data_IF_940474652373
#
_entry.id   IF_940474652373
#
_cell.length_a   1.000
_cell.length_b   1.000
_cell.length_c   1.000
_cell.angle_alpha   90.00
_cell.angle_beta   90.00
_cell.angle_gamma   90.00
#
_symmetry.space_group_name_H-M   'P 1'
#
loop_
_entity.id
_entity.type
_entity.pdbx_description
1 polymer ?
#
# COMPACT_ATOMS: atom_id res chain seq x y z
N UNK A 1 -15.43 -35.58 -1.79
CA UNK A 1 -15.84 -34.37 -2.43
C UNK A 1 -15.41 -33.48 -1.31
N UNK A 2 -14.00 -32.37 -1.11
CA UNK A 2 -14.30 -31.60 -0.03
C UNK A 2 -14.86 -30.01 0.09
N UNK A 3 -16.26 -29.99 0.75
CA UNK A 3 -17.36 -29.01 1.03
C UNK A 3 -16.16 -27.43 0.91
N UNK A 4 -16.66 -26.80 -0.46
CA UNK A 4 -15.69 -25.92 -1.01
C UNK A 4 -16.25 -24.74 0.08
N UNK A 5 -14.98 -24.43 0.64
CA UNK A 5 -14.73 -23.43 1.96
C UNK A 5 -15.51 -21.84 1.48
N UNK A 6 -16.43 -20.73 2.34
CA UNK A 6 -16.79 -19.91 2.34
C UNK A 6 -16.24 -19.01 1.67
N UNK A 7 -14.40 -19.01 1.99
CA UNK A 7 -13.73 -18.15 1.24
C UNK A 7 -13.56 -18.38 -0.34
N UNK A 8 -13.52 -19.49 -0.35
CA UNK A 8 -13.51 -20.16 -2.08
C UNK A 8 -15.35 -19.77 -3.07
N UNK A 9 -15.88 -19.80 -2.21
CA UNK A 9 -16.98 -19.12 -2.46
C UNK A 9 -17.11 -17.83 -2.98
N UNK A 10 -16.80 -17.18 -1.98
CA UNK A 10 -16.27 -15.42 -1.99
C UNK A 10 -15.35 -15.47 -2.81
N UNK A 11 -14.41 -15.71 -3.05
CA UNK A 11 -13.36 -15.67 -4.26
C UNK A 11 -13.31 -15.81 -5.45
N UNK A 12 -14.03 -17.08 -5.79
CA UNK A 12 -15.17 -17.09 -7.00
C UNK A 12 -15.73 -16.35 -7.23
N UNK A 13 -16.80 -16.01 -6.39
CA UNK A 13 -17.75 -14.71 -6.79
C UNK A 13 -17.04 -13.31 -7.10
N UNK A 14 -16.15 -13.13 -6.50
CA UNK A 14 -15.47 -11.61 -6.74
C UNK A 14 -14.88 -12.25 -7.97
N UNK A 15 -14.05 -12.69 -8.48
CA UNK A 15 -13.16 -12.89 -9.54
C UNK A 15 -14.24 -12.86 -10.68
N UNK A 16 -15.21 -13.23 -10.82
CA UNK A 16 -16.33 -13.09 -11.55
C UNK A 16 -17.18 -12.17 -11.72
N UNK A 17 -17.18 -11.16 -10.58
CA UNK A 17 -17.31 -9.61 -11.15
C UNK A 17 -16.75 -8.58 -11.19
N UNK A 18 -15.78 -8.53 -10.18
CA UNK A 18 -14.57 -7.81 -10.21
C UNK A 18 -13.40 -7.51 -11.52
N UNK A 19 -13.77 -6.98 -12.64
CA UNK A 19 -12.94 -6.70 -13.61
C UNK A 19 -11.67 -6.88 -13.29
N UNK A 20 -10.52 -6.58 -13.88
CA UNK A 20 -9.27 -6.10 -13.87
C UNK A 20 -9.24 -4.69 -13.84
N UNK A 21 -8.22 -3.90 -13.21
CA UNK A 21 -8.51 -2.53 -12.40
C UNK A 21 -8.41 -1.61 -13.75
N UNK A 22 -8.15 -1.70 -14.70
CA UNK A 22 -7.89 -1.01 -15.75
C UNK A 22 -9.37 -1.14 -16.84
N UNK A 23 -9.92 -2.07 -16.83
CA UNK A 23 -10.86 -2.48 -17.30
C UNK A 23 -12.20 -1.62 -16.70
N UNK A 24 -11.99 -2.03 -14.83
CA UNK A 24 -12.71 -1.23 -13.95
C UNK A 24 -12.58 0.29 -13.90
N UNK A 25 -11.65 0.69 -14.28
CA UNK A 25 -11.28 1.84 -14.23
C UNK A 25 -12.03 2.88 -15.74
N UNK A 26 -11.89 2.05 -16.91
CA UNK A 26 -12.16 2.32 -18.07
C UNK A 26 -13.84 2.61 -17.66
N UNK A 27 -14.63 1.26 -17.06
CA UNK A 27 -15.64 0.87 -16.95
C UNK A 27 -16.85 2.13 -15.67
N UNK A 28 -15.44 2.56 -14.78
CA UNK A 28 -16.30 3.76 -13.96
C UNK A 28 -16.22 5.17 -14.31
N UNK A 29 -15.03 5.51 -15.69
CA UNK A 29 -14.80 6.49 -16.66
C UNK A 29 -15.90 6.56 -16.97
N UNK A 30 -16.84 5.79 -17.95
CA UNK A 30 -17.79 5.69 -18.57
C UNK A 30 -18.75 6.45 -18.04
N UNK A 31 -19.07 5.55 -16.84
CA UNK A 31 -20.42 5.83 -15.74
C UNK A 31 -20.13 7.20 -15.65
N UNK A 32 -19.26 7.86 -15.16
CA UNK A 32 -19.05 9.28 -14.38
C UNK A 32 -19.04 9.97 -15.75
N UNK A 33 -18.70 9.82 -16.79
CA UNK A 33 -19.01 11.04 -18.07
C UNK A 33 -20.40 11.21 -18.55
N UNK A 34 -21.43 9.61 -18.04
CA UNK A 34 -22.64 10.00 -18.29
C UNK A 34 -23.08 10.60 -17.60
N UNK A 35 -22.67 10.31 -16.33
CA UNK A 35 -23.41 10.64 -14.90
C UNK A 35 -23.37 12.68 -14.83
N UNK A 36 -22.05 13.16 -15.61
CA UNK A 36 -21.47 14.01 -15.57
C UNK A 36 -22.72 15.17 -16.54
N UNK A 37 -23.38 14.48 -17.58
CA UNK A 37 -23.86 15.36 -18.35
C UNK A 37 -25.42 14.98 -17.69
N UNK A 38 -25.96 14.04 -17.72
CA UNK A 38 -27.05 13.93 -16.57
C UNK A 38 -27.48 14.83 -15.59
N UNK A 39 -26.18 15.26 -15.23
CA UNK A 39 -26.57 16.14 -13.91
C UNK A 39 -26.22 17.75 -14.73
N UNK A 40 -25.91 17.93 -15.80
CA UNK A 40 -26.49 18.64 -16.72
C UNK A 40 -25.37 19.71 -17.13
N UNK A 41 -23.93 18.83 -17.55
CA UNK A 41 -22.83 19.45 -18.21
C UNK A 41 -23.17 19.48 -19.80
N UNK A 42 -22.47 20.06 -20.51
CA UNK A 42 -22.44 19.96 -22.10
C UNK A 42 -21.20 18.87 -22.14
N UNK A 43 -21.76 18.34 -23.24
CA UNK A 43 -20.47 17.10 -23.88
C UNK A 43 -19.01 18.13 -23.86
N UNK A 44 -18.70 19.24 -24.30
CA UNK A 44 -18.12 19.50 -24.52
C UNK A 44 -16.93 19.79 -23.36
N UNK A 45 -17.98 20.15 -22.16
CA UNK A 45 -17.47 20.91 -21.30
C UNK A 45 -17.08 19.63 -20.09
N UNK A 46 -17.51 17.98 -20.47
CA UNK A 46 -17.60 16.75 -19.91
C UNK A 46 -15.88 16.36 -20.20
N UNK A 47 -15.90 16.87 -21.93
CA UNK A 47 -14.99 15.94 -22.54
C UNK A 47 -13.27 16.83 -22.15
N UNK A 48 -13.47 18.24 -21.94
CA UNK A 48 -12.59 19.58 -21.60
C UNK A 48 -12.40 18.73 -19.96
N UNK A 49 -13.28 18.62 -19.68
CA UNK A 49 -13.28 18.23 -17.56
C UNK A 49 -12.06 16.84 -18.05
N UNK A 50 -12.73 15.75 -18.73
CA UNK A 50 -11.73 14.25 -18.55
C UNK A 50 -10.76 14.75 -18.77
N UNK A 51 -10.23 15.25 -20.03
CA UNK A 51 -9.01 15.48 -20.66
C UNK A 51 -8.01 16.24 -19.83
N UNK A 52 -8.53 17.45 -19.05
CA UNK A 52 -7.21 18.39 -18.47
C UNK A 52 -7.09 17.62 -17.25
N UNK A 53 -8.16 16.12 -16.26
CA UNK A 53 -8.08 15.47 -15.38
C UNK A 53 -7.24 14.44 -15.80
N UNK A 54 -6.82 13.79 -16.97
CA UNK A 54 -6.23 13.20 -17.78
C UNK A 54 -4.28 12.79 -17.00
N UNK A 55 -3.96 14.39 -17.40
CA UNK A 55 -2.36 14.60 -17.01
C UNK A 55 -2.39 14.97 -15.24
N UNK A 56 -2.73 15.31 -14.84
CA UNK A 56 -3.23 16.04 -13.28
C UNK A 56 -1.96 14.67 -12.26
N UNK A 57 -2.36 13.48 -12.27
CA UNK A 57 -1.66 12.82 -11.25
C UNK A 57 -0.39 11.95 -12.15
N UNK A 58 0.17 12.91 -13.31
CA UNK A 58 2.06 12.68 -13.79
C UNK A 58 2.86 12.87 -12.74
N UNK A 59 2.90 13.75 -12.24
CA UNK A 59 3.81 13.55 -11.40
C UNK A 59 3.99 12.55 -9.59
N UNK A 60 2.78 12.20 -9.41
CA UNK A 60 2.48 11.51 -8.71
C UNK A 60 2.49 10.13 -9.05
N UNK A 61 2.08 9.55 -10.37
CA UNK A 61 2.23 8.34 -11.35
C UNK A 61 3.82 8.38 -10.97
N UNK A 62 4.46 9.11 -11.43
CA UNK A 62 5.62 8.94 -11.08
C UNK A 62 6.44 8.68 -9.76
N UNK A 63 6.11 9.35 -8.43
CA UNK A 63 6.33 8.92 -7.39
C UNK A 63 6.10 7.32 -6.41
N UNK A 64 4.48 7.27 -7.21
CA UNK A 64 4.85 5.82 -6.97
C UNK A 64 4.86 4.82 -7.34
N UNK A 65 5.52 4.65 -8.53
CA UNK A 65 6.26 4.05 -9.40
C UNK A 65 7.34 3.69 -8.93
N UNK A 66 7.97 5.22 -8.61
CA UNK A 66 9.37 5.26 -7.67
C UNK A 66 9.70 4.11 -6.33
N UNK A 67 8.21 4.61 -5.54
CA UNK A 67 7.86 3.56 -4.20
C UNK A 67 7.95 2.05 -4.68
N UNK A 68 7.30 1.37 -5.47
CA UNK A 68 7.04 0.20 -6.06
C UNK A 68 8.28 -0.32 -6.66
N UNK A 69 9.38 0.27 -7.28
CA UNK A 69 10.58 -0.39 -7.70
C UNK A 69 11.54 0.16 -6.47
N UNK A 70 11.80 1.21 -5.75
CA UNK A 70 12.76 1.18 -4.64
C UNK A 70 12.74 0.15 -3.89
N UNK A 71 11.22 -0.34 -3.65
CA UNK A 71 10.80 -1.51 -2.62
C UNK A 71 11.35 -2.46 -3.21
N UNK A 72 11.12 -3.06 -4.42
CA UNK A 72 11.44 -3.68 -4.74
C UNK A 72 12.93 -4.71 -5.00
N UNK A 73 13.85 -3.11 -5.55
CA UNK A 73 15.16 -2.98 -4.95
C UNK A 73 15.62 -3.63 -3.70
N UNK A 74 15.38 -2.78 -2.92
CA UNK A 74 16.02 -3.03 -1.82
C UNK A 74 15.72 -4.12 -0.93
N UNK A 75 14.62 -4.77 -1.32
CA UNK A 75 14.09 -6.25 -0.92
C UNK A 75 14.93 -7.48 -1.55
N UNK A 76 15.62 -6.94 -2.87
CA UNK A 76 16.68 -8.12 -3.72
C UNK A 76 17.88 -7.97 -3.03
N UNK A 77 18.14 -7.00 -2.08
CA UNK A 77 19.52 -6.96 -1.66
C UNK A 77 19.91 -8.10 -0.70
N UNK A 78 21.15 -8.16 -0.60
CA UNK A 78 21.90 -9.92 0.30
C UNK A 78 21.47 -9.46 1.35
N UNK A 79 22.00 -8.10 1.90
CA UNK A 79 21.84 -7.46 3.09
C UNK A 79 20.49 -7.65 3.76
N UNK A 80 19.71 -7.61 3.29
CA UNK A 80 18.50 -7.22 4.28
C UNK A 80 17.43 -8.78 3.74
N UNK A 81 18.02 -9.62 3.05
CA UNK A 81 17.93 -11.08 3.07
C UNK A 81 17.98 -11.62 4.12
N UNK A 82 20.05 -11.41 4.43
CA UNK A 82 20.16 -12.01 5.58
C UNK A 82 19.60 -11.68 6.94
N UNK A 83 19.46 -10.01 7.26
CA UNK A 83 18.61 -9.49 8.31
C UNK A 83 17.42 -10.07 8.53
N UNK A 84 16.60 -10.58 7.67
CA UNK A 84 15.22 -11.23 7.87
C UNK A 84 15.54 -12.91 8.06
N UNK A 85 16.64 -13.28 7.68
CA UNK A 85 17.05 -14.74 8.01
C UNK A 85 17.31 -14.85 9.12
N UNK A 86 18.61 -13.62 10.11
CA UNK A 86 18.62 -14.11 11.44
C UNK A 86 17.38 -13.61 12.32
N UNK A 87 16.40 -12.55 12.26
CA UNK A 87 15.60 -12.34 12.81
C UNK A 87 14.69 -13.39 13.05
N UNK A 88 14.14 -14.62 11.97
CA UNK A 88 14.01 -15.76 11.98
C UNK A 88 14.21 -16.54 12.65
N UNK A 89 15.61 -16.72 12.86
CA UNK A 89 15.95 -17.94 13.83
C UNK A 89 16.03 -17.31 15.43
N UNK A 90 15.56 -16.20 15.72
CA UNK A 90 14.96 -15.25 17.00
C UNK A 90 14.13 -16.58 18.04
N UNK A 91 12.65 -16.61 17.47
CA UNK A 91 11.39 -17.36 17.71
C UNK A 91 11.49 -18.88 18.46
N UNK A 92 11.14 -19.28 19.49
CA UNK A 92 11.26 -20.10 20.51
C UNK A 92 9.69 -20.62 20.59
N UNK A 93 8.73 -19.94 20.28
CA UNK A 93 7.08 -20.70 20.24
C UNK A 93 6.45 -19.86 19.22
N UNK A 94 5.63 -20.74 19.12
CA UNK A 94 4.34 -20.38 18.03
C UNK A 94 3.87 -18.79 17.54
N UNK A 95 3.26 -18.31 19.20
CA UNK A 95 3.12 -16.67 19.57
C UNK A 95 4.72 -16.09 19.04
N UNK A 96 5.90 -16.20 19.32
CA UNK A 96 6.79 -15.81 19.17
C UNK A 96 6.83 -15.45 17.56
N UNK A 97 6.81 -16.47 16.40
CA UNK A 97 6.69 -16.84 15.41
C UNK A 97 6.01 -15.53 14.57
N UNK A 98 4.54 -15.94 14.62
CA UNK A 98 3.52 -14.83 14.49
C UNK A 98 3.62 -13.59 14.89
N UNK A 99 4.03 -12.65 16.30
CA UNK A 99 4.57 -11.47 16.85
C UNK A 99 5.62 -10.94 15.95
N UNK A 100 7.19 -12.41 15.88
CA UNK A 100 7.85 -11.46 15.02
C UNK A 100 7.59 -11.07 13.36
N UNK A 101 6.93 -12.56 12.69
CA UNK A 101 6.80 -12.14 11.42
C UNK A 101 6.22 -10.98 11.01
N UNK A 102 4.85 -10.92 11.76
CA UNK A 102 4.01 -9.05 11.91
C UNK A 102 4.68 -8.30 12.23
N UNK A 103 5.38 -8.30 13.48
CA UNK A 103 6.11 -6.77 13.39
C UNK A 103 6.74 -6.82 12.85
N UNK A 104 7.96 -7.36 12.60
CA UNK A 104 9.01 -7.13 11.04
C UNK A 104 8.13 -6.60 9.85
N UNK A 105 7.05 -7.08 9.15
CA UNK A 105 6.66 -6.76 8.06
C UNK A 105 5.40 -5.21 8.24
N UNK A 106 4.87 -5.31 9.57
CA UNK A 106 4.53 -4.12 10.09
C UNK A 106 5.60 -2.79 9.76
N UNK A 107 6.19 -3.22 10.69
CA UNK A 107 7.69 -1.99 10.77
C UNK A 107 8.02 -1.28 9.37
N UNK A 108 8.40 -2.70 8.52
CA UNK A 108 8.89 -2.50 7.48
C UNK A 108 7.69 -1.56 6.20
N UNK A 109 6.18 -2.18 6.04
CA UNK A 109 5.40 -1.32 5.99
C UNK A 109 4.98 0.13 6.32
N UNK A 110 5.04 0.12 7.22
CA UNK A 110 4.66 1.80 8.35
C UNK A 110 5.75 2.88 7.90
N UNK A 111 6.98 2.22 7.69
CA UNK A 111 8.41 2.75 6.86
C UNK A 111 8.41 3.31 5.48
N UNK A 112 7.63 2.08 4.62
CA UNK A 112 7.87 1.78 3.06
C UNK A 112 6.86 0.72 2.63
N UNK A 113 5.33 1.18 2.12
CA UNK A 113 4.72 0.61 2.20
C UNK A 113 4.64 -0.53 1.22
N UNK A 114 5.66 -0.20 0.20
CA UNK A 114 5.89 -1.55 -0.96
C UNK A 114 7.02 -2.60 -0.22
N UNK A 115 7.71 -2.24 0.36
CA UNK A 115 8.60 -3.26 1.26
C UNK A 115 7.76 -4.19 1.94
N UNK A 116 6.46 -3.97 3.15
CA UNK A 116 5.71 -4.82 2.92
C UNK A 116 5.04 -5.81 2.03
N UNK A 117 4.48 -5.29 1.42
CA UNK A 117 3.99 -5.96 0.16
C UNK A 117 5.18 -6.92 -0.82
N UNK A 118 6.03 -6.74 -0.78
CA UNK A 118 7.58 -7.36 -1.48
C UNK A 118 7.79 -8.24 -0.87
N UNK A 119 8.12 -8.16 0.42
CA UNK A 119 8.88 -8.79 1.91
C UNK A 119 7.96 -9.83 2.29
N UNK A 120 6.78 -9.38 2.90
CA UNK A 120 6.20 -10.15 3.73
C UNK A 120 5.99 -11.40 3.27
N UNK A 121 5.61 -11.85 2.38
CA UNK A 121 5.67 -13.53 1.55
C UNK A 121 6.86 -13.93 2.03
N UNK A 122 8.29 -13.32 1.82
CA UNK A 122 9.51 -13.58 2.12
C UNK A 122 9.74 -13.84 3.72
N UNK A 123 9.13 -13.03 4.58
CA UNK A 123 9.23 -12.92 5.82
C UNK A 123 8.65 -14.34 6.44
N UNK A 124 7.48 -14.51 5.48
CA UNK A 124 6.62 -15.73 6.14
C UNK A 124 7.08 -16.90 5.87
N UNK A 125 7.70 -16.69 4.89
CA UNK A 125 8.85 -18.10 4.25
C UNK A 125 9.74 -18.75 5.00
N UNK A 126 10.49 -17.27 5.31
CA UNK A 126 11.99 -17.60 6.22
C UNK A 126 11.77 -17.85 7.87
N UNK A 127 10.15 -17.11 8.35
CA UNK A 127 10.05 -17.32 9.93
C UNK A 127 9.53 -18.77 9.83
N UNK A 128 8.64 -19.00 9.05
CA UNK A 128 7.92 -20.72 8.52
C UNK A 128 8.93 -21.57 8.56
N UNK A 129 9.83 -21.49 7.60
CA UNK A 129 11.15 -22.69 7.66
C UNK A 129 11.96 -23.10 8.74
N UNK A 130 12.34 -21.52 9.73
CA UNK A 130 12.86 -21.69 10.64
C UNK A 130 12.21 -22.41 11.68
N UNK A 131 10.77 -21.78 11.98
CA UNK A 131 9.84 -22.66 13.12
C UNK A 131 9.73 -24.10 12.59
N UNK A 132 10.09 -25.10 11.73
CA UNK A 132 10.11 -26.01 10.84
C UNK A 132 10.98 -26.74 11.72
N UNK A 133 12.53 -26.11 10.88
CA UNK A 133 13.95 -26.54 11.61
C UNK A 133 13.92 -26.80 13.39
N UNK A 134 13.12 -25.94 14.27
CA UNK A 134 12.95 -25.99 15.93
C UNK A 134 11.76 -26.80 16.11
N UNK A 135 11.34 -27.36 15.15
CA UNK A 135 9.90 -28.34 15.52
C UNK A 135 8.49 -27.30 15.84
N UNK A 136 8.37 -25.68 15.90
CA UNK A 136 7.41 -25.54 15.82
C UNK A 136 6.45 -25.20 15.37
N UNK A 137 5.00 -25.82 15.38
CA UNK A 137 3.74 -25.81 14.77
C UNK A 137 3.23 -24.87 14.46
N UNK A 138 3.18 -24.15 13.19
CA UNK A 138 3.06 -23.31 12.90
C UNK A 138 2.01 -23.51 11.35
N UNK A 139 1.07 -23.27 11.08
CA UNK A 139 0.37 -22.89 9.76
C UNK A 139 0.99 -21.72 8.92
N UNK A 140 1.31 -22.16 7.79
CA UNK A 140 2.28 -21.61 7.07
C UNK A 140 1.20 -20.62 6.01
N UNK A 141 -0.43 -20.93 5.68
CA UNK A 141 -0.87 -19.54 5.32
C UNK A 141 -1.55 -18.83 6.04
N UNK A 142 -1.81 -19.59 7.24
CA UNK A 142 -2.33 -18.20 8.15
C UNK A 142 -1.40 -17.56 8.39
N UNK A 143 -0.27 -17.75 8.97
CA UNK A 143 1.05 -16.78 9.08
C UNK A 143 1.31 -15.55 7.82
N UNK A 144 1.05 -16.50 6.81
CA UNK A 144 1.21 -15.37 5.61
C UNK A 144 0.39 -14.23 5.31
N UNK A 145 -1.30 -14.74 6.01
CA UNK A 145 -2.15 -14.26 5.85
C UNK A 145 -2.38 -12.99 7.04
N UNK A 146 -1.73 -13.30 8.47
CA UNK A 146 -1.51 -12.47 9.94
C UNK A 146 -0.03 -11.55 8.89
N UNK A 147 1.16 -11.55 8.44
CA UNK A 147 2.28 -11.13 8.16
C UNK A 147 1.68 -9.74 6.68
N UNK A 148 0.63 -10.81 6.01
CA UNK A 148 -0.12 -9.49 4.98
C UNK A 148 -0.71 -8.75 5.28
N UNK A 149 -1.58 -9.16 6.58
CA UNK A 149 -2.55 -8.24 7.39
C UNK A 149 -1.58 -6.93 8.08
N UNK A 150 -0.85 -7.26 8.68
CA UNK A 150 -0.04 -6.77 9.27
C UNK A 150 0.73 -4.83 8.37
N UNK A 151 0.54 -5.60 6.84
CA UNK A 151 0.97 -4.65 6.25
C UNK A 151 0.08 -3.37 6.21
N UNK A 152 -0.94 -3.70 6.48
CA UNK A 152 -2.24 -2.61 6.57
C UNK A 152 -1.74 -0.87 7.61
N UNK A 153 -0.69 -1.42 8.39
CA UNK A 153 -0.21 0.19 8.97
C UNK A 153 0.71 0.95 8.21
N UNK A 154 0.47 0.53 6.91
CA UNK A 154 1.17 1.44 6.02
C UNK A 154 0.45 2.51 5.52
N UNK A 155 -1.20 2.54 5.81
CA UNK A 155 -2.08 3.16 5.26
C UNK A 155 -1.99 4.21 6.24
N UNK A 156 -1.71 4.31 7.37
CA UNK A 156 -1.08 5.97 8.37
C UNK A 156 0.47 5.96 8.53
N UNK A 157 0.97 4.89 7.64
CA UNK A 157 2.93 5.17 7.83
C UNK A 157 3.57 6.28 6.96
N UNK A 158 4.62 6.22 7.26
CA UNK A 158 5.73 7.65 6.92
C UNK A 158 5.22 7.43 5.01
N UNK A 159 4.85 6.83 4.32
CA UNK A 159 4.44 6.40 3.20
C UNK A 159 2.83 6.12 2.51
N UNK A 160 2.24 6.74 4.02
CA UNK A 160 0.86 6.52 3.39
C UNK A 160 0.29 7.46 1.90
N UNK A 161 -0.14 6.92 1.13
CA UNK A 161 -0.20 7.27 -0.57
C UNK A 161 -1.08 9.20 -0.05
N UNK A 162 -2.39 8.88 0.49
CA UNK A 162 -3.31 9.92 0.51
C UNK A 162 -2.89 10.89 1.48
N UNK A 163 -2.29 10.55 2.95
CA UNK A 163 -1.80 11.72 3.54
C UNK A 163 -0.55 12.31 2.97
N UNK A 164 0.39 11.53 2.33
CA UNK A 164 1.98 12.20 2.27
C UNK A 164 1.81 13.32 1.05
N UNK A 165 0.57 12.99 0.20
CA UNK A 165 0.47 13.48 -1.48
C UNK A 165 -0.15 14.72 -0.79
N UNK A 166 -1.28 15.09 0.37
CA UNK A 166 -1.54 15.97 0.99
C UNK A 166 -0.89 16.76 1.84
N UNK A 167 0.48 16.04 2.00
CA UNK A 167 0.98 17.26 2.42
C UNK A 167 2.56 17.56 1.22
N UNK A 168 2.38 17.31 0.48
CA UNK A 168 3.28 17.24 -0.25
C UNK A 168 2.57 18.76 -1.58
N UNK A 169 3.69 20.04 -1.86
CA UNK A 169 3.46 21.16 -2.49
C UNK A 169 2.90 21.15 -3.72
N UNK A 170 2.43 21.80 -4.53
CA UNK A 170 1.73 21.37 -5.62
C UNK A 170 0.54 19.97 -5.88
N UNK A 171 -0.23 19.43 -5.05
CA UNK A 171 -0.68 18.28 -5.13
C UNK A 171 -2.03 18.87 -5.49
N UNK A 172 -2.55 18.11 -6.13
CA UNK A 172 -4.48 18.24 -7.24
C UNK A 172 -5.38 18.91 -6.12
N UNK A 173 -5.17 18.84 -5.17
CA UNK A 173 -6.34 19.71 -4.39
C UNK A 173 -5.46 20.96 -3.10
N UNK A 174 -4.39 21.19 -3.99
CA UNK A 174 -3.95 22.24 -3.00
C UNK A 174 -5.25 23.66 -2.80
N UNK A 175 -5.65 23.78 -3.85
CA UNK A 175 -6.68 25.18 -3.75
C UNK A 175 -7.60 24.84 -3.42
N UNK A 176 -8.02 23.26 -3.01
CA UNK A 176 -9.53 22.78 -2.32
C UNK A 176 -9.29 23.02 -1.06
N UNK A 177 -8.11 22.68 -0.42
CA UNK A 177 -8.08 22.17 1.00
C UNK A 177 -6.66 22.69 1.65
N UNK A 178 -5.71 23.21 0.71
CA UNK A 178 -4.51 23.64 1.09
C UNK A 178 -3.45 22.41 1.39
N UNK A 179 -2.21 22.81 2.20
CA UNK A 179 -1.35 21.68 2.26
C UNK A 179 -1.36 21.09 3.64
N UNK A 180 -1.87 19.86 3.74
CA UNK A 180 -1.97 18.97 5.10
C UNK A 180 -1.15 18.48 5.89
N UNK A 181 -0.23 18.88 6.92
CA UNK A 181 0.89 18.80 7.56
C UNK A 181 0.57 17.05 8.07
N UNK A 182 1.72 16.31 8.04
CA UNK A 182 1.56 14.80 8.57
C UNK A 182 1.23 14.39 10.29
N UNK A 183 1.23 16.14 10.66
CA UNK A 183 0.91 16.32 12.19
C UNK A 183 -0.30 15.93 12.42
N UNK A 184 -1.10 16.46 11.36
CA UNK A 184 -2.60 16.62 11.77
C UNK A 184 -3.50 15.35 10.55
N UNK A 185 -2.49 14.23 10.15
CA UNK A 185 -3.05 12.84 9.24
C UNK A 185 -2.40 12.12 9.94
N UNK A 186 -1.37 11.45 9.64
CA UNK A 186 -0.74 10.13 10.45
C UNK A 186 -0.11 10.41 11.37
N UNK A 187 0.13 11.57 12.13
CA UNK A 187 1.01 11.80 13.47
C UNK A 187 -0.40 12.46 14.55
N UNK A 188 -1.70 12.36 13.73
CA UNK A 188 -2.60 12.82 14.99
C UNK A 188 -2.95 11.44 16.15
N UNK A 189 -3.15 11.91 16.88
CA UNK A 189 -3.36 11.44 18.04
C UNK A 189 -4.47 10.25 17.32
N UNK A 190 -6.00 10.30 16.45
CA UNK A 190 -6.77 9.22 16.31
C UNK A 190 -5.97 8.22 15.27
N UNK A 191 -5.27 8.41 14.59
CA UNK A 191 -4.08 7.87 13.61
C UNK A 191 -2.73 6.83 14.04
N UNK A 192 -2.69 7.73 15.27
CA UNK A 192 -1.27 6.53 16.02
C UNK A 192 -2.23 5.93 16.69
N UNK A 193 -3.48 6.06 17.52
CA UNK A 193 -4.52 5.25 18.02
C UNK A 193 -4.74 4.03 17.34
N UNK A 194 -5.15 4.20 15.94
CA UNK A 194 -5.90 3.03 15.14
C UNK A 194 -4.42 2.16 14.84
N UNK A 195 -3.50 2.61 14.59
CA UNK A 195 -2.42 1.61 14.30
C UNK A 195 -1.86 0.87 15.63
N UNK A 196 -1.94 1.46 16.48
CA UNK A 196 -1.12 0.82 17.88
C UNK A 196 -2.73 -0.41 18.23
N UNK A 197 -3.37 -0.20 18.41
CA UNK A 197 -4.96 -1.21 18.86
C UNK A 197 -4.87 -2.03 17.80
N UNK A 198 -5.03 -1.48 16.58
CA UNK A 198 -4.87 -2.30 15.19
C UNK A 198 -3.74 -3.42 15.43
N UNK A 199 -2.70 -2.82 15.92
CA UNK A 199 -1.52 -3.86 15.90
C UNK A 199 -1.66 -4.88 17.07
N UNK A 200 -2.06 -4.21 18.09
CA UNK A 200 -2.23 -5.22 19.00
C UNK A 200 -3.87 -5.72 19.22
N UNK A 201 -4.28 -5.55 18.30
CA UNK A 201 -5.75 -6.68 18.12
C UNK A 201 -5.21 -8.08 17.07
N UNK A 202 -4.63 -7.39 16.10
CA UNK A 202 -3.74 -7.87 15.01
C UNK A 202 -3.14 -9.35 15.36
N UNK A 203 -2.21 -8.82 16.43
CA UNK A 203 -1.40 -9.71 17.09
C UNK A 203 -1.94 -10.73 18.19
N UNK A 204 -3.25 -10.49 18.23
CA UNK A 204 -3.79 -11.22 19.53
C UNK A 204 -4.49 -12.53 18.85
N UNK A 205 -5.20 -11.76 17.65
CA UNK A 205 -6.38 -12.40 16.49
C UNK A 205 -4.72 -13.60 16.11
N UNK A 206 -4.17 -13.30 15.62
CA UNK A 206 -2.60 -14.20 15.28
C UNK A 206 -2.25 -15.38 16.06
N UNK A 207 -2.19 -14.90 17.43
CA UNK A 207 -1.99 -15.80 18.36
C UNK A 207 -3.12 -16.39 18.97
N UNK A 208 -4.65 -16.15 18.36
CA UNK A 208 -5.26 -16.70 19.24
C UNK A 208 -6.06 -17.48 17.86
N UNK A 209 -6.01 -17.07 16.91
CA UNK A 209 -6.68 -18.33 16.02
C UNK A 209 -6.41 -18.93 15.00
N UNK A 210 -4.98 -19.53 15.61
CA UNK A 210 -4.25 -20.22 15.09
C UNK A 210 -4.98 -21.57 14.83
N UNK A 211 -4.70 -22.03 13.26
CA UNK A 211 -5.73 -23.52 12.81
C UNK A 211 -5.04 -24.78 13.69
N UNK A 212 -6.18 -25.63 14.25
CA UNK A 212 -5.52 -26.43 15.10
C UNK A 212 -4.79 -27.49 14.09
N UNK A 213 -5.33 -27.97 12.54
CA UNK A 213 -4.72 -28.50 11.91
C UNK A 213 -4.03 -27.62 10.88
N UNK A 214 -2.69 -27.87 11.56
CA UNK A 214 -1.41 -26.94 10.97
C UNK A 214 -1.22 -27.45 9.44
N UNK A 215 -0.85 -26.37 8.55
CA UNK A 215 0.12 -26.94 7.36
C UNK A 215 1.22 -25.93 7.25
N UNK A 216 2.27 -27.08 7.66
CA UNK A 216 3.32 -26.32 7.35
C UNK A 216 4.05 -26.06 6.45
N UNK A 217 5.32 -25.44 6.09
CA UNK A 217 5.80 -24.95 5.03
C UNK A 217 6.56 -26.02 3.94
N UNK A 218 6.55 -27.23 4.17
CA UNK A 218 6.70 -28.33 3.72
C UNK A 218 5.77 -29.14 3.13
N UNK A 219 4.51 -28.64 3.21
CA UNK A 219 3.52 -29.05 2.32
C UNK A 219 3.05 -27.64 1.07
N UNK A 220 4.28 -26.88 1.05
CA UNK A 220 3.99 -26.09 0.11
C UNK A 220 5.54 -26.30 -0.74
N UNK A 221 6.01 -27.07 -1.55
CA UNK A 221 7.44 -27.37 -2.00
C UNK A 221 7.70 -25.71 -2.84
N UNK A 222 7.12 -25.12 -3.68
CA UNK A 222 7.00 -24.01 -4.34
C UNK A 222 7.43 -23.48 -3.83
N UNK A 223 6.28 -23.01 -2.71
CA UNK A 223 7.20 -21.76 -1.79
C UNK A 223 8.30 -21.98 -0.68
N UNK A 224 8.80 -23.20 -0.30
CA UNK A 224 9.77 -23.41 -0.02
C UNK A 224 11.30 -23.59 -0.85
N UNK A 225 10.87 -23.51 -1.69
CA UNK A 225 12.39 -23.31 -2.97
C UNK A 225 12.46 -22.04 -2.56
N UNK A 226 11.77 -20.87 -2.59
CA UNK A 226 11.89 -19.51 -2.55
C UNK A 226 12.83 -19.05 -1.03
N UNK A 227 13.24 -19.64 -0.46
CA UNK A 227 14.33 -19.25 1.27
C UNK A 227 15.61 -20.03 0.66
N UNK A 228 15.83 -20.51 -1.14
CA UNK A 228 17.20 -20.72 -1.42
C UNK A 228 17.97 -19.73 -1.41
N UNK A 229 19.52 -19.47 -0.94
CA UNK A 229 19.91 -18.09 -1.13
C UNK A 229 20.29 -18.14 -2.49
N UNK A 230 19.70 -17.03 -3.75
CA UNK A 230 20.13 -16.75 -4.63
C UNK A 230 21.51 -16.56 -4.90
N UNK A 231 22.44 -17.23 -5.59
CA UNK A 231 23.65 -17.11 -5.77
C UNK A 231 23.80 -16.24 -6.93
N UNK A 232 24.24 -14.91 -6.75
CA UNK A 232 24.82 -13.83 -7.69
C UNK A 232 25.85 -14.10 -8.57
N UNK A 233 25.68 -14.06 -9.66
CA UNK A 233 26.25 -14.57 -10.87
C UNK A 233 27.09 -13.67 -10.91
N UNK A 234 28.44 -13.51 -10.32
CA UNK A 234 29.27 -11.62 -10.17
C UNK A 234 30.53 -12.32 -11.39
N UNK A 235 29.98 -11.69 -12.77
CA UNK A 235 30.29 -11.74 -14.02
C UNK A 235 31.87 -10.67 -13.33
N UNK A 236 33.29 -10.58 -13.54
CA UNK A 236 34.09 -10.03 -13.39
C UNK A 236 34.27 -8.98 -14.34
N UNK A 237 34.66 -7.52 -14.34
CA UNK A 237 34.60 -6.95 -15.43
C UNK A 237 36.00 -7.12 -16.21
N UNK A 238 35.66 -7.00 -17.57
CA UNK A 238 36.62 -7.42 -18.54
C UNK A 238 37.26 -5.66 -19.26
N UNK A 239 36.35 -4.94 -18.84
CA UNK A 239 36.83 -3.46 -19.37
C UNK A 239 36.86 -2.93 -18.52
N UNK A 240 37.09 -1.00 -19.03
CA UNK A 240 37.56 0.29 -17.95
C UNK A 240 35.99 0.38 -17.79
N UNK A 241 34.87 0.50 -18.71
CA UNK A 241 33.21 0.99 -18.59
C UNK A 241 32.85 -0.15 -17.33
N UNK A 242 33.35 -1.16 -17.60
CA UNK A 242 32.24 -2.43 -16.56
C UNK A 242 33.33 -2.17 -14.99
N UNK A 243 34.82 -1.68 -15.25
CA UNK A 243 35.40 -1.34 -14.10
C UNK A 243 34.73 -0.42 -13.13
N UNK A 244 34.39 0.30 -14.00
CA UNK A 244 33.49 1.79 -13.76
C UNK A 244 32.06 1.11 -12.84
N UNK A 245 31.23 0.60 -13.34
CA UNK A 245 30.29 0.12 -12.96
C UNK A 245 30.13 -0.72 -11.76
N UNK A 246 31.17 -1.67 -11.65
CA UNK A 246 31.18 -2.08 -10.70
C UNK A 246 32.17 -1.52 -9.14
N UNK A 247 32.40 -0.43 -9.72
CA UNK A 247 33.16 0.40 -8.27
C UNK A 247 31.81 0.85 -7.64
N UNK A 248 32.45 0.82 -6.11
CA UNK A 248 31.96 1.41 -4.82
C UNK A 248 32.12 2.58 -5.13
N UNK A 249 32.87 3.42 -5.57
CA UNK A 249 33.60 4.79 -5.63
C UNK A 249 32.03 5.48 -6.38
N UNK A 250 31.67 5.50 -7.26
CA UNK A 250 30.22 6.32 -8.01
C UNK A 250 29.41 5.97 -7.49
N UNK A 251 29.09 4.83 -7.01
CA UNK A 251 27.74 4.75 -5.48
C UNK A 251 28.07 5.93 -4.79
N UNK A 252 29.33 5.66 -3.92
CA UNK A 252 29.86 6.88 -2.55
C UNK A 252 29.87 7.88 -2.91
N UNK A 253 30.24 8.41 -4.06
CA UNK A 253 29.50 10.22 -4.59
C UNK A 253 27.88 10.02 -4.91
N UNK A 254 27.69 9.55 -5.50
CA UNK A 254 25.65 9.70 -5.44
C UNK A 254 25.37 9.99 -3.98
N UNK A 255 25.94 8.45 -3.16
CA UNK A 255 25.35 8.76 -1.69
C UNK A 255 25.52 9.62 -1.17
N UNK A 256 26.84 10.15 -1.17
CA UNK A 256 27.27 11.50 -0.37
C UNK A 256 26.38 12.87 -0.89
N UNK A 257 26.20 12.79 -2.23
CA UNK A 257 25.23 13.71 -2.86
C UNK A 257 24.20 13.87 -2.29
N UNK A 258 23.33 12.79 -2.14
CA UNK A 258 22.07 12.67 -1.76
C UNK A 258 21.81 12.79 -0.02
N UNK A 259 22.57 12.24 0.48
CA UNK A 259 22.80 12.29 2.02
C UNK A 259 23.09 13.63 2.42
N UNK A 260 23.64 14.47 1.71
CA UNK A 260 23.89 16.25 1.71
C UNK A 260 22.84 16.45 1.44
N UNK A 261 21.73 16.25 0.21
CA UNK A 261 20.85 17.21 0.07
C UNK A 261 19.95 16.69 0.93
N UNK A 262 19.43 15.47 1.54
CA UNK A 262 18.51 14.89 2.52
C UNK A 262 18.93 16.00 3.79
N UNK A 263 20.18 16.07 4.21
CA UNK A 263 20.33 16.68 5.55
C UNK A 263 20.42 18.63 5.31
N UNK A 264 20.94 18.55 4.27
CA UNK A 264 20.47 20.49 3.56
C UNK A 264 18.68 20.42 3.89
N UNK A 265 17.97 19.74 3.43
CA UNK A 265 16.71 19.61 3.25
C UNK A 265 15.80 19.71 4.66
N UNK A 266 16.03 18.00 5.57
CA UNK A 266 15.78 18.32 6.85
C UNK A 266 16.26 19.23 7.88
N UNK A 267 17.61 19.42 8.07
CA UNK A 267 18.79 19.90 8.79
C UNK A 267 18.31 21.64 9.00
N UNK A 268 18.73 21.92 7.02
CA UNK A 268 19.25 23.34 7.38
C UNK A 268 17.89 23.84 6.62
N UNK A 269 17.19 23.67 5.88
CA UNK A 269 15.56 24.06 5.22
C UNK A 269 14.69 23.70 6.35
N UNK A 270 14.55 22.98 7.56
CA UNK A 270 13.79 22.14 8.40
C UNK A 270 11.96 22.18 7.45
N UNK A 271 12.36 21.50 6.33
CA UNK A 271 11.35 21.21 5.75
C UNK A 271 10.83 20.08 5.96
N UNK A 272 9.26 19.76 5.97
CA UNK A 272 8.61 18.54 6.11
C UNK A 272 8.96 17.50 5.33
N UNK A 273 8.96 15.92 5.44
CA UNK A 273 8.66 15.07 4.65
C UNK A 273 7.28 15.46 3.84
N UNK A 274 7.86 14.69 2.33
CA UNK A 274 6.96 14.86 1.86
C UNK A 274 7.35 13.23 0.59
N UNK A 275 6.79 13.35 -0.53
CA UNK A 275 6.96 12.08 -1.10
C UNK A 275 8.36 12.18 -2.27
N UNK A 276 8.83 13.01 -2.01
CA UNK A 276 10.42 13.02 -3.07
C UNK A 276 11.36 12.85 -2.22
N UNK A 277 11.07 13.58 -1.06
CA UNK A 277 12.24 13.15 -0.12
C UNK A 277 12.42 11.99 0.80
N UNK A 278 10.85 10.86 0.76
CA UNK A 278 11.16 10.22 1.03
C UNK A 278 11.45 9.13 -0.04
N UNK A 279 11.38 9.04 -1.28
CA UNK A 279 11.81 8.45 -2.61
C UNK A 279 13.27 8.80 -2.67
N UNK A 280 13.77 9.96 -2.51
CA UNK A 280 15.66 10.13 -2.14
C UNK A 280 15.94 9.47 -1.25
N UNK A 281 15.57 9.14 -0.21
CA UNK A 281 15.79 8.75 1.44
C UNK A 281 16.30 6.83 0.86
N UNK A 282 14.81 6.49 0.39
CA UNK A 282 15.14 5.25 -0.10
C UNK A 282 16.38 4.90 -1.82
N UNK A 283 16.32 5.89 -2.41
CA UNK A 283 16.75 5.82 -3.09
C UNK A 283 18.20 5.62 -2.94
N UNK A 284 18.62 6.26 -2.13
CA UNK A 284 19.81 6.27 -1.30
C UNK A 284 20.05 5.06 -0.20
N UNK A 285 19.46 4.81 0.31
CA UNK A 285 19.23 2.86 0.73
C UNK A 285 19.37 1.61 -0.43
N UNK A 286 18.78 2.28 -1.60
CA UNK A 286 18.90 1.15 -2.19
C UNK A 286 20.32 1.29 -3.31
N UNK A 287 20.94 2.39 -3.31
CA UNK A 287 22.39 2.37 -3.95
C UNK A 287 23.60 1.86 -2.86
N UNK A 288 23.02 1.88 -1.29
CA UNK A 288 23.84 1.18 -0.30
C UNK A 288 24.17 0.61 -0.23
N UNK A 289 22.78 -0.39 -0.37
CA UNK A 289 22.60 -2.01 -0.09
C UNK A 289 23.26 -2.53 -1.26
N UNK A 290 23.20 -2.12 -2.16
CA UNK A 290 23.52 -2.87 -3.51
C UNK A 290 25.14 -2.59 -3.49
N UNK A 291 25.63 -1.55 -3.38
CA UNK A 291 27.25 -1.29 -3.29
C UNK A 291 28.07 -1.03 -4.70
N UNK A 292 27.14 -1.19 -5.87
CA UNK A 292 27.55 -0.31 -7.20
C UNK A 292 26.59 -0.38 -8.06
N UNK A 293 26.85 0.29 -9.15
CA UNK A 293 26.05 0.72 -10.22
C UNK A 293 25.36 -0.18 -11.00
N UNK A 294 26.27 -1.27 -10.85
CA UNK A 294 26.02 -2.57 -11.82
C UNK A 294 24.74 -3.69 -11.24
N UNK A 295 24.66 -4.26 -9.88
CA UNK A 295 24.06 -4.47 -9.16
C UNK A 295 23.00 -3.62 -8.75
N UNK A 296 23.00 -2.26 -8.82
CA UNK A 296 21.60 -1.71 -8.63
C UNK A 296 20.53 -1.30 -10.08
N UNK A 297 21.65 -1.76 -10.78
CA UNK A 297 20.53 -1.38 -12.31
C UNK A 297 20.03 -3.04 -12.79
N UNK A 298 20.89 -4.22 -12.28
CA UNK A 298 20.15 -5.51 -12.57
C UNK A 298 19.04 -5.54 -11.46
N UNK A 299 19.27 -5.46 -10.27
CA UNK A 299 17.83 -5.38 -9.44
C UNK A 299 16.98 -4.43 -10.05
N UNK A 300 16.76 -2.94 -10.66
CA UNK A 300 16.20 -2.09 -11.10
C UNK A 300 15.35 -2.81 -12.26
N UNK A 301 16.21 -3.42 -13.22
CA UNK A 301 16.00 -4.06 -14.36
C UNK A 301 14.32 -5.01 -13.91
N UNK A 302 14.98 -5.86 -13.29
CA UNK A 302 13.36 -6.70 -12.65
C UNK A 302 12.84 -6.01 -11.87
N UNK A 303 12.93 -5.19 -11.07
CA UNK A 303 12.08 -4.33 -10.50
C UNK A 303 10.84 -3.51 -10.87
N UNK A 304 11.36 -2.67 -12.17
CA UNK A 304 10.62 -2.28 -12.80
C UNK A 304 9.28 -2.66 -13.83
N UNK A 305 9.30 -4.18 -14.05
CA UNK A 305 8.08 -4.92 -14.05
C UNK A 305 7.25 -4.82 -13.54
N UNK A 306 7.32 -4.64 -12.09
CA UNK A 306 6.28 -4.64 -10.76
C UNK A 306 5.36 -3.23 -10.85
N UNK A 307 5.90 -2.20 -11.39
CA UNK A 307 5.21 -1.17 -11.41
C UNK A 307 4.58 -0.63 -12.74
N UNK A 308 4.60 -1.11 -13.98
CA UNK A 308 4.10 -0.84 -15.24
C UNK A 308 2.44 -0.85 -15.03
N UNK A 309 1.54 -1.38 -14.25
CA UNK A 309 -0.06 -1.07 -14.03
C UNK A 309 -0.59 0.47 -13.55
N UNK A 310 0.35 0.79 -12.49
CA UNK A 310 0.42 2.28 -11.80
C UNK A 310 0.64 3.18 -12.81
N UNK A 311 2.16 2.96 -13.74
CA UNK A 311 1.68 3.81 -14.97
C UNK A 311 0.21 3.98 -15.63
N UNK A 312 -0.19 2.89 -16.21
CA UNK A 312 -1.48 3.13 -17.03
C UNK A 312 -2.44 3.75 -16.14
N UNK A 313 -2.97 2.62 -15.10
CA UNK A 313 -3.69 3.03 -14.28
C UNK A 313 -4.18 4.44 -13.37
N UNK A 314 -3.33 5.32 -13.39
CA UNK A 314 -3.08 6.60 -12.89
C UNK A 314 -3.82 7.50 -13.56
N UNK A 315 -3.38 7.04 -14.77
CA UNK A 315 -3.73 8.61 -15.65
C UNK A 315 -5.53 7.92 -15.81
N UNK A 316 -6.03 7.02 -16.21
CA UNK A 316 -7.46 6.58 -16.02
C UNK A 316 -8.13 6.80 -14.84
N UNK A 317 -7.36 6.88 -13.72
CA UNK A 317 -7.57 7.43 -12.64
C UNK A 317 -8.49 9.10 -12.65
N UNK A 318 -6.82 9.60 -13.18
CA UNK A 318 -6.63 10.96 -13.37
C UNK A 318 -7.71 11.54 -14.00
N UNK A 319 -8.21 10.74 -15.18
CA UNK A 319 -9.55 11.22 -16.29
C UNK A 319 -10.41 11.45 -15.23
N UNK A 320 -10.86 10.48 -14.37
CA UNK A 320 -11.77 9.96 -13.50
C UNK A 320 -12.32 11.13 -12.65
N UNK A 321 -11.22 11.78 -11.91
CA UNK A 321 -10.99 12.66 -10.67
C UNK A 321 -11.50 13.86 -11.55
N UNK A 322 -10.21 14.40 -12.78
CA UNK A 322 -10.87 15.23 -13.82
C UNK A 322 -12.75 15.68 -13.87
N UNK A 323 -13.42 14.53 -14.16
CA UNK A 323 -14.88 14.54 -14.42
C UNK A 323 -15.07 14.89 -13.27
N UNK A 324 -15.14 14.86 -12.17
CA UNK A 324 -15.27 14.86 -10.64
C UNK A 324 -15.18 16.55 -10.58
N UNK A 325 -13.68 16.68 -10.47
CA UNK A 325 -13.36 18.10 -10.21
C UNK A 325 -13.99 18.95 -11.07
N UNK A 326 -13.76 19.44 -12.19
CA UNK A 326 -13.94 20.18 -13.24
C UNK A 326 -15.21 20.41 -13.48
N UNK A 327 -16.22 19.19 -13.05
CA UNK A 327 -17.72 19.44 -13.36
C UNK A 327 -18.49 19.75 -11.98
N UNK A 328 -19.94 20.33 -12.57
CA UNK A 328 -20.78 20.05 -11.37
C UNK A 328 -21.09 18.89 -10.73
N UNK A 329 -20.61 17.55 -10.87
CA UNK A 329 -20.77 16.11 -10.38
C UNK A 329 -20.08 16.22 -9.34
N UNK A 330 -18.94 16.39 -9.06
CA UNK A 330 -18.35 16.20 -7.63
C UNK A 330 -19.45 17.28 -6.52
N UNK A 331 -19.91 18.22 -6.50
CA UNK A 331 -20.19 19.10 -5.94
C UNK A 331 -21.54 18.37 -5.64
N UNK A 332 -22.78 17.97 -6.46
CA UNK A 332 -23.93 17.24 -6.29
C UNK A 332 -22.75 16.23 -5.41
N UNK A 333 -22.33 14.97 -5.77
CA UNK A 333 -22.47 13.77 -5.06
C UNK A 333 -21.33 14.61 -3.44
N UNK A 334 -20.79 15.44 -3.21
CA UNK A 334 -20.59 16.11 -2.20
C UNK A 334 -21.68 16.39 -1.06
N UNK A 335 -22.44 17.16 -2.02
CA UNK A 335 -24.10 17.47 -1.57
C UNK A 335 -24.99 16.17 -0.85
N UNK A 336 -25.02 15.06 -1.37
CA UNK A 336 -25.84 14.01 -1.38
C UNK A 336 -24.57 13.19 -0.25
N UNK A 337 -23.65 13.17 -0.14
CA UNK A 337 -22.96 12.21 1.17
C UNK A 337 -23.61 13.57 2.81
N UNK A 338 -23.09 14.87 1.99
CA UNK A 338 -23.22 15.78 3.54
C UNK A 338 -25.08 15.52 3.83
N UNK A 339 -25.68 15.62 3.26
CA UNK A 339 -27.60 15.94 3.12
C UNK A 339 -27.27 14.41 3.98
N UNK A 340 -26.96 13.30 4.14
CA UNK A 340 -27.10 11.64 4.53
C UNK A 340 -26.23 11.70 5.92
N UNK A 341 -25.54 13.15 6.59
CA UNK A 341 -23.85 12.53 7.48
C UNK A 341 -24.34 13.46 8.18
N UNK A 342 -23.90 13.12 9.51
CA UNK A 342 -23.90 14.36 10.52
C UNK A 342 -22.17 14.10 11.09
N UNK A 343 -21.72 14.72 11.98
CA UNK A 343 -20.35 14.83 12.24
C UNK A 343 -20.06 13.82 12.90
N UNK A 344 -20.99 12.66 12.97
CA UNK A 344 -20.63 11.72 14.13
C UNK A 344 -20.56 10.51 13.22
N UNK A 345 -21.90 10.27 12.26
CA UNK A 345 -21.79 9.37 10.89
C UNK A 345 -21.01 9.53 9.99
N UNK A 346 -20.24 10.23 9.83
CA UNK A 346 -19.46 11.10 8.67
C UNK A 346 -18.54 9.64 8.60
N UNK A 347 -17.88 9.69 9.43
CA UNK A 347 -16.40 9.03 9.81
C UNK A 347 -16.86 7.39 8.72
N UNK A 348 -18.43 6.84 9.35
CA UNK A 348 -18.75 5.62 9.09
C UNK A 348 -19.29 5.84 7.24
N UNK A 349 -19.86 6.78 6.87
CA UNK A 349 -19.65 6.96 5.59
C UNK A 349 -19.07 7.28 4.63
N UNK A 350 -18.47 7.89 5.05
CA UNK A 350 -16.79 7.89 4.68
C UNK A 350 -16.15 6.98 4.05
N UNK A 351 -15.75 5.64 5.23
CA UNK A 351 -15.11 4.24 5.03
C UNK A 351 -15.94 3.48 4.30
N UNK A 352 -17.40 3.43 3.89
CA UNK A 352 -18.24 2.34 3.62
C UNK A 352 -18.33 3.34 2.22
N UNK A 353 -18.24 4.50 1.99
CA UNK A 353 -17.59 4.98 0.25
C UNK A 353 -16.12 4.23 -0.32
N UNK A 354 -15.42 4.59 0.92
CA UNK A 354 -14.37 4.04 0.12
C UNK A 354 -14.14 2.57 -0.06
N UNK A 355 -14.51 1.70 1.04
CA UNK A 355 -15.13 0.45 0.82
C UNK A 355 -15.58 0.30 -0.32
N UNK A 356 -16.61 0.59 -0.98
CA UNK A 356 -17.13 0.45 -2.25
C UNK A 356 -16.49 0.90 -3.51
N UNK A 357 -15.80 1.65 -3.53
CA UNK A 357 -14.98 1.45 -4.63
C UNK A 357 -13.67 1.38 -4.45
N UNK A 358 -13.12 0.98 -3.21
CA UNK A 358 -11.96 0.05 -3.51
C UNK A 358 -12.14 -1.37 -4.08
N UNK A 359 -13.16 -1.77 -3.98
CA UNK A 359 -13.58 -3.14 -5.17
C UNK A 359 -13.26 -2.64 -6.35
N UNK A 360 -13.60 -1.45 -7.17
CA UNK A 360 -12.98 -1.59 -8.69
C UNK A 360 -11.55 -1.20 -8.67
N UNK A 361 -11.39 0.10 -7.26
CA UNK A 361 -9.72 0.88 -7.45
C UNK A 361 -8.71 0.75 -6.32
N UNK A 362 -8.07 -0.65 -6.21
CA UNK A 362 -7.51 -1.05 -5.02
C UNK A 362 -6.05 -0.48 -4.92
N UNK A 363 -6.10 1.24 -4.63
CA UNK A 363 -5.14 2.24 -4.82
C UNK A 363 -6.00 3.27 -3.82
N UNK A 364 -4.83 3.46 -2.66
CA UNK A 364 -5.01 4.72 -1.43
C UNK A 364 -4.82 5.62 -2.50
N UNK A 365 -3.81 5.52 -3.07
CA UNK A 365 -3.50 7.15 -3.59
C UNK A 365 -4.53 7.55 -4.91
N UNK A 366 -5.03 6.05 -6.10
CA UNK A 366 -5.22 6.60 -7.16
C UNK A 366 -7.13 6.66 -6.39
N UNK A 367 -7.59 6.02 -5.37
CA UNK A 367 -9.13 6.11 -4.60
C UNK A 367 -8.92 7.70 -4.08
N UNK A 368 -7.93 8.32 -3.38
CA UNK A 368 -8.24 10.00 -2.88
C UNK A 368 -7.89 10.47 -4.12
N UNK A 369 -7.42 10.23 -5.19
CA UNK A 369 -7.45 11.11 -6.65
C UNK A 369 -8.92 11.13 -6.88
N UNK A 370 -9.73 10.43 -6.71
CA UNK A 370 -10.55 9.82 -7.62
C UNK A 370 -11.91 10.64 -6.24
N UNK A 371 -11.47 9.91 -5.28
CA UNK A 371 -12.86 10.33 -4.36
C UNK A 371 -12.78 11.70 -3.28
N UNK A 372 -11.29 12.58 -3.06
CA UNK A 372 -10.67 12.98 -2.77
C UNK A 372 -11.36 14.08 -2.02
N UNK A 373 -11.74 14.69 -3.70
CA UNK A 373 -12.83 16.56 -3.75
C UNK A 373 -14.17 16.03 -3.06
N UNK A 374 -14.76 15.26 -3.41
CA UNK A 374 -16.22 14.55 -2.90
C UNK A 374 -15.95 14.55 -1.44
N UNK A 375 -14.90 13.89 -1.03
CA UNK A 375 -14.94 13.83 0.33
C UNK A 375 -14.65 14.86 1.29
N UNK A 376 -13.48 15.34 1.12
CA UNK A 376 -13.63 17.01 1.47
C UNK A 376 -14.37 18.04 1.29
N UNK A 377 -15.05 17.94 0.42
CA UNK A 377 -16.02 19.07 0.29
C UNK A 377 -17.52 18.79 1.25
N UNK A 378 -17.94 17.45 1.29
CA UNK A 378 -18.59 16.71 2.31
C UNK A 378 -18.17 17.08 3.42
N UNK A 379 -17.16 16.27 4.28
CA UNK A 379 -16.35 16.70 5.41
C UNK A 379 -16.78 17.77 5.62
N UNK A 380 -16.45 18.89 5.01
CA UNK A 380 -16.36 20.44 5.30
C UNK A 380 -17.70 21.10 5.51
N UNK A 381 -18.86 20.24 4.61
CA UNK A 381 -20.13 21.33 4.92
C UNK A 381 -20.89 20.41 6.11
N UNK A 382 -20.33 19.30 6.57
CA UNK A 382 -20.87 18.39 7.94
C UNK A 382 -20.24 19.13 9.06
N UNK A 383 -19.13 20.03 9.03
CA UNK A 383 -18.34 20.55 9.84
C UNK A 383 -17.14 19.31 10.58
N UNK A 384 -16.82 18.12 9.88
CA UNK A 384 -15.81 17.61 10.08
C UNK A 384 -14.50 18.40 9.39
N UNK A 385 -13.53 18.27 10.20
CA UNK A 385 -12.13 18.04 9.66
C UNK A 385 -11.97 17.04 7.87
N UNK A 386 -11.34 18.19 7.46
CA UNK A 386 -10.90 17.00 6.05
C UNK A 386 -10.05 15.90 6.17
N UNK A 387 -9.13 16.04 7.19
CA UNK A 387 -8.11 15.42 7.72
C UNK A 387 -8.72 13.98 7.93
N UNK A 388 -9.87 14.45 9.22
CA UNK A 388 -10.22 13.40 10.01
C UNK A 388 -11.54 12.50 8.69
N UNK A 389 -11.88 13.15 7.89
CA UNK A 389 -12.53 12.45 6.44
C UNK A 389 -11.71 11.82 5.57
N UNK A 390 -10.77 12.33 5.62
CA UNK A 390 -9.50 11.50 4.29
C UNK A 390 -8.95 10.20 5.25
N UNK A 391 -8.62 10.41 6.50
CA UNK A 391 -8.66 8.81 7.29
C UNK A 391 -9.15 7.96 7.40
N UNK A 392 -10.82 8.03 7.31
CA UNK A 392 -11.69 7.71 7.53
C UNK A 392 -12.30 6.79 6.17
N UNK A 393 -11.86 7.41 5.10
CA UNK A 393 -11.97 7.06 3.64
C UNK A 393 -10.54 6.01 3.49
N UNK A 394 -9.71 6.60 3.69
CA UNK A 394 -8.38 5.32 4.14
C UNK A 394 -8.74 4.31 4.52
N UNK A 395 -9.38 4.22 6.02
CA UNK A 395 -10.01 2.74 6.56
C UNK A 395 -10.88 1.88 5.39
N UNK A 396 -11.76 2.38 4.88
CA UNK A 396 -12.84 2.27 4.25
C UNK A 396 -11.87 1.18 2.43
N UNK A 397 -11.14 2.44 2.08
CA UNK A 397 -9.85 1.83 1.16
C UNK A 397 -9.28 0.56 1.76
N UNK A 398 -8.61 0.84 2.72
CA UNK A 398 -7.93 -1.22 2.94
C UNK A 398 -8.51 -2.17 3.56
N UNK A 399 -9.88 -1.53 4.23
CA UNK A 399 -11.03 -2.90 3.45
C UNK A 399 -11.20 -3.71 3.00
N UNK A 400 -11.31 -2.79 1.71
CA UNK A 400 -11.50 -3.61 0.44
C UNK A 400 -10.14 -4.26 0.10
N UNK A 401 -8.95 -3.52 -0.47
CA UNK A 401 -8.01 -3.60 -0.31
C UNK A 401 -7.53 -5.29 0.32
N UNK A 402 -7.81 -5.58 1.54
CA UNK A 402 -7.27 -6.49 2.14
C UNK A 402 -8.48 -7.97 1.80
N UNK A 403 -10.16 -7.32 1.13
CA UNK A 403 -11.02 -8.14 0.79
C UNK A 403 -10.90 -8.51 -0.72
N UNK A 404 -9.97 -7.84 -1.15
CA UNK A 404 -9.85 -8.19 -3.00
C UNK A 404 -9.44 -8.95 -3.53
N UNK A 405 -9.72 -9.75 -4.27
CA UNK A 405 -8.19 -10.77 -4.67
C UNK A 405 -7.02 -9.59 -5.49
N UNK A 406 -6.86 -8.85 -5.84
CA UNK A 406 -5.90 -7.83 -6.19
C UNK A 406 -4.71 -8.05 -5.77
N UNK A 407 -4.43 -7.74 -4.43
CA UNK A 407 -3.52 -7.56 -3.14
C UNK A 407 -2.87 -9.01 -3.27
N UNK A 408 -4.17 -10.04 -2.70
CA UNK A 408 -3.88 -11.56 -2.55
C UNK A 408 -3.54 -12.04 -3.54
N UNK A 409 -3.30 -12.12 -4.82
CA UNK A 409 -2.70 -12.74 -6.02
C UNK A 409 -1.13 -11.62 -6.19
N UNK A 410 -1.10 -10.64 -5.93
CA UNK A 410 0.49 -10.35 -5.48
C UNK A 410 1.10 -10.69 -4.37
N UNK A 411 0.89 -11.45 -3.42
CA UNK A 411 0.97 -11.68 -2.00
C UNK A 411 1.42 -13.19 -2.38
N UNK A 412 0.08 -14.43 -3.24
CA UNK A 412 0.02 -15.50 -3.29
C UNK A 412 0.99 -15.71 -4.79
N UNK A 413 1.29 -14.57 -6.08
CA UNK A 413 2.32 -15.00 -7.04
C UNK A 413 4.05 -15.30 -5.98
N UNK A 414 4.09 -13.92 -5.15
CA UNK A 414 5.28 -14.00 -4.85
C UNK A 414 5.59 -15.30 -3.97
N UNK A 415 4.61 -16.04 -2.92
CA UNK A 415 4.82 -17.12 -1.82
C UNK A 415 4.65 -18.11 -3.01
N UNK A 416 4.48 -18.17 -3.98
CA UNK A 416 4.10 -19.18 -4.73
C UNK A 416 2.76 -20.33 -4.34
N UNK A 417 1.58 -19.83 -3.36
CA UNK A 417 1.00 -20.33 -2.84
C UNK A 417 -0.73 -20.09 -4.02
N UNK A 418 -1.81 -20.08 -3.65
CA UNK A 418 -2.88 -20.33 -3.79
C UNK A 418 -3.54 -18.98 -3.10
N UNK A 419 -4.48 -17.76 -4.41
CA UNK A 419 -4.88 -16.55 -2.71
C UNK A 419 -5.74 -17.26 -2.25
N UNK A 420 -6.58 -17.94 -2.88
CA UNK A 420 -7.76 -18.36 -1.85
C UNK A 420 -7.42 -19.22 -1.10
N UNK A 421 -6.42 -19.79 -0.85
CA UNK A 421 -6.01 -20.76 0.71
C UNK A 421 -5.81 -19.78 1.38
N UNK A 422 -5.43 -18.60 1.57
CA UNK A 422 -5.29 -17.88 2.78
C UNK A 422 -6.47 -16.13 3.18
N UNK A 423 -6.90 -16.00 1.91
CA UNK A 423 -7.99 -14.81 1.74
C UNK A 423 -8.52 -14.32 3.15
N UNK A 424 -9.74 -15.75 3.33
CA UNK A 424 -10.13 -16.09 4.66
C UNK A 424 -10.24 -15.34 5.27
N UNK A 425 -8.61 -15.83 5.96
CA UNK A 425 -8.34 -14.95 7.16
C UNK A 425 -7.76 -13.60 6.86
N UNK A 426 -7.55 -13.19 5.85
CA UNK A 426 -7.21 -11.10 5.40
C UNK A 426 -8.13 -11.23 5.58
N UNK A 427 -9.52 -11.40 5.28
CA UNK A 427 -10.89 -11.09 5.19
C UNK A 427 -11.06 -11.00 7.12
N UNK A 428 -10.91 -11.71 8.06
CA UNK A 428 -11.24 -11.21 9.22
C UNK A 428 -9.91 -9.75 9.85
N UNK A 429 -9.33 -9.91 9.29
CA UNK A 429 -8.53 -8.66 9.69
C UNK A 429 -8.82 -7.87 8.81
N UNK A 430 -9.00 -7.88 7.65
CA UNK A 430 -10.16 -6.59 7.55
C UNK A 430 -11.51 -6.23 7.46
N UNK A 431 -11.93 -6.72 8.63
CA UNK A 431 -13.42 -6.49 9.27
C UNK A 431 -12.70 -5.82 10.59
N UNK A 432 -11.45 -6.47 11.16
CA UNK A 432 -11.06 -5.66 12.65
C UNK A 432 -10.47 -3.90 11.97
N UNK A 433 -9.68 -4.09 11.00
CA UNK A 433 -9.37 -3.12 10.90
C UNK A 433 -10.51 -2.05 10.56
N UNK A 434 -11.71 -2.52 9.86
CA UNK A 434 -12.79 -1.32 9.74
C UNK A 434 -13.36 -1.10 10.78
N UNK A 435 -13.81 -2.35 11.94
CA UNK A 435 -14.25 -1.21 13.19
C UNK A 435 -13.37 -0.83 13.60
N UNK A 436 -12.41 -1.24 14.26
CA UNK A 436 -11.44 -0.16 14.98
C UNK A 436 -11.26 1.38 14.16
N UNK A 437 -10.99 1.15 13.05
CA UNK A 437 -10.88 2.59 12.20
C UNK A 437 -12.22 3.47 12.34
N UNK A 438 -13.27 2.53 11.99
CA UNK A 438 -14.94 3.66 12.56
C UNK A 438 -15.24 4.03 13.61
N UNK A 439 -14.61 3.20 14.55
CA UNK A 439 -14.78 3.56 15.94
C UNK A 439 -13.50 4.83 16.61
N UNK A 440 -12.47 4.56 15.99
CA UNK A 440 -11.09 5.73 16.33
C UNK A 440 -11.59 6.98 15.71
N UNK A 441 -12.05 7.25 14.30
CA UNK A 441 -11.91 8.32 13.34
C UNK A 441 -13.30 8.79 14.09
N UNK A 442 -14.28 8.29 14.20
CA UNK A 442 -15.87 8.99 14.84
C UNK A 442 -15.78 9.56 16.46
N UNK A 443 -15.05 8.55 17.14
CA UNK A 443 -14.47 9.41 18.78
C UNK A 443 -13.20 9.51 19.00
N UNK A 444 -12.18 9.31 18.52
CA UNK A 444 -10.57 9.83 18.82
C UNK A 444 -10.46 11.58 18.50
N UNK A 445 -9.95 11.91 19.09
CA UNK A 445 -9.15 13.93 18.29
C UNK A 445 -8.46 13.15 17.25
N UNK A 446 -8.66 14.23 16.17
CA UNK A 446 -7.94 14.63 15.07
C UNK A 446 -7.24 15.63 15.53
#
# INVERSE_FOLDING_TARGET
MTQESWADRFARVMGRIVPDAITAAIFLLAVLFVAAMVVGNSFSTTMDAWYRGLWMLLPFTMQMTLIIVLSSVVGQSTVFKRIVAALARLPQTTNQVVIGAALLNGGLSYFYWGLGVALGPIISINFAREAERKNIKVDFLFLLATVWAANAVWQFGLSASAPLQMATPGHFLQDTIGILPLSTTIWSPAAIIHEVVFMLALLAVGCWLMPKAMRPLSAFPEANKLADPITADERQPENFSERLEHSSVMTLVFCVAVAAWLWYHFITKRASLDINSLNAAFLLLAFLLHRNVYRFTKALQHAILSAWPVVVIYHLYAGIAGLIQHTTLGEKMAGIIAAVSTPYTFPLMAAIAGTVVSFFVPSSGGQWAIQGFVTSKAAMAVGVSVQRGMLALSVGDHMGNLSTPFWAMIVAGIARVSFREFIGYGMIYAALWFVIGVVVFTFAPC
#
